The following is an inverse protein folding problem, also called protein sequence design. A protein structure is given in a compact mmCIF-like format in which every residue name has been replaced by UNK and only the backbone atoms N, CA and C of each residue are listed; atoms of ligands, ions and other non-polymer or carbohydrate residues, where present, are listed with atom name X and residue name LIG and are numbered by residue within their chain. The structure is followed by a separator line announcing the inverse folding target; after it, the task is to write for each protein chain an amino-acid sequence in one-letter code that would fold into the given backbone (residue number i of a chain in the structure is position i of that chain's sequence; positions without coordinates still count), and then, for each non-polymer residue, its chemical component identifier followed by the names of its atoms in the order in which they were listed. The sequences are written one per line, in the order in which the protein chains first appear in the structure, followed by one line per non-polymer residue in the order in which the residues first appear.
data_IF_826471049884
#
_entry.id   IF_826471049884
#
_cell.length_a   1.000
_cell.length_b   1.000
_cell.length_c   1.000
_cell.angle_alpha   90.00
_cell.angle_beta   90.00
_cell.angle_gamma   90.00
#
_symmetry.space_group_name_H-M   'P 1'
#
loop_
_entity.id
_entity.type
_entity.pdbx_description
1 polymer ?
#
# COMPACT_ATOMS: atom_id res chain seq x y z
N UNK A 1 -22.51 -11.33 -3.33
CA UNK A 1 -21.94 -10.24 -1.71
C UNK A 1 -21.43 -9.34 -1.95
N UNK A 2 -21.25 -8.24 -1.45
CA UNK A 2 -20.56 -7.34 -1.46
C UNK A 2 -19.44 -7.15 -0.77
N UNK A 3 -18.58 -7.52 -0.82
CA UNK A 3 -16.96 -7.34 -0.22
C UNK A 3 -17.13 -5.90 0.40
N UNK A 4 -16.52 -5.68 1.68
CA UNK A 4 -15.69 -4.50 1.83
C UNK A 4 -14.82 -4.07 2.24
N UNK A 5 -14.49 -3.10 1.74
CA UNK A 5 -12.95 -2.90 1.54
C UNK A 5 -12.52 -2.36 3.41
N UNK A 6 -13.55 -1.46 4.04
CA UNK A 6 -13.57 -0.90 5.18
C UNK A 6 -14.93 -1.43 6.28
N UNK A 7 -15.03 -2.20 7.35
CA UNK A 7 -15.98 -2.65 7.95
C UNK A 7 -16.73 -1.21 8.39
N UNK A 8 -17.93 -1.42 8.33
CA UNK A 8 -19.38 -0.91 9.13
C UNK A 8 -18.84 -0.42 10.32
N UNK A 9 -18.64 -1.41 11.69
CA UNK A 9 -18.02 -1.05 12.82
C UNK A 9 -16.90 -0.25 12.85
N UNK A 10 -15.84 -0.19 12.34
CA UNK A 10 -14.71 0.75 12.40
C UNK A 10 -15.34 2.26 12.11
N UNK A 11 -15.96 2.43 10.69
CA UNK A 11 -16.28 3.60 10.14
C UNK A 11 -17.65 4.27 11.42
N UNK A 12 -18.02 3.36 12.01
CA UNK A 12 -18.99 3.71 12.94
C UNK A 12 -18.71 4.65 14.19
N UNK A 13 -17.14 4.14 14.24
CA UNK A 13 -16.08 5.24 15.78
C UNK A 13 -16.25 6.74 14.97
N UNK A 14 -16.63 6.94 13.29
CA UNK A 14 -16.66 7.88 12.57
C UNK A 14 -17.64 9.07 12.06
N UNK A 15 -18.67 8.04 12.26
CA UNK A 15 -20.20 8.55 12.27
C UNK A 15 -20.64 9.55 14.04
N UNK A 16 -21.71 10.37 13.34
CA UNK A 16 -22.57 11.46 14.34
C UNK A 16 -23.85 10.67 14.11
N UNK A 17 -24.82 9.96 14.96
CA UNK A 17 -26.09 10.18 14.98
C UNK A 17 -26.32 9.11 13.76
N UNK A 18 -25.41 7.75 13.62
CA UNK A 18 -25.43 6.86 12.52
C UNK A 18 -24.81 7.82 11.47
N UNK A 19 -24.65 8.95 10.83
CA UNK A 19 -24.22 9.92 9.89
C UNK A 19 -23.10 10.08 9.72
N UNK A 20 -22.46 9.53 8.50
CA UNK A 20 -20.77 9.41 8.12
C UNK A 20 -20.47 10.59 6.88
N UNK A 21 -20.28 11.60 7.02
CA UNK A 21 -19.66 12.38 5.77
C UNK A 21 -19.04 11.80 5.02
N UNK A 22 -18.96 11.77 3.89
CA UNK A 22 -18.35 11.26 2.49
C UNK A 22 -17.74 12.03 1.71
N UNK A 23 -16.36 12.12 1.83
CA UNK A 23 -15.93 13.07 0.62
C UNK A 23 -15.34 12.38 -1.14
N UNK A 24 -15.84 12.09 -1.37
CA UNK A 24 -15.27 11.84 -3.36
C UNK A 24 -14.37 12.41 -3.69
N UNK A 25 -12.72 12.42 -3.10
CA UNK A 25 -11.76 13.13 -4.28
C UNK A 25 -11.89 13.16 -5.64
N UNK A 26 -12.51 12.29 -6.44
CA UNK A 26 -12.65 12.68 -7.58
C UNK A 26 -13.32 13.56 -8.18
N UNK A 27 -14.30 13.61 -7.41
CA UNK A 27 -15.73 14.86 -7.98
C UNK A 27 -15.80 15.47 -7.34
N UNK A 28 -14.91 16.20 -6.11
CA UNK A 28 -15.21 16.91 -5.17
C UNK A 28 -16.93 16.91 -4.65
N UNK A 29 -17.56 15.79 -4.17
CA UNK A 29 -18.83 15.55 -4.41
C UNK A 29 -19.12 15.24 -2.73
N UNK A 30 -19.52 15.83 -2.07
CA UNK A 30 -19.66 15.73 -0.58
C UNK A 30 -20.88 15.20 -0.95
N UNK A 31 -21.39 13.59 0.26
CA UNK A 31 -22.39 13.26 0.57
C UNK A 31 -22.66 12.69 1.87
N UNK A 32 -23.65 12.12 2.55
CA UNK A 32 -23.84 11.94 3.55
C UNK A 32 -24.94 10.58 3.58
N UNK A 33 -24.11 9.74 4.33
CA UNK A 33 -24.37 8.40 4.49
C UNK A 33 -24.59 7.31 5.58
N UNK A 34 -24.38 6.18 5.74
CA UNK A 34 -24.74 5.14 7.05
C UNK A 34 -23.01 4.22 6.95
N UNK A 35 -22.42 3.82 7.44
CA UNK A 35 -21.18 3.01 7.73
C UNK A 35 -22.07 2.27 6.89
N UNK A 36 -22.70 1.39 6.68
CA UNK A 36 -22.79 0.29 6.51
C UNK A 36 -23.34 0.16 4.62
N UNK A 37 -23.35 1.03 4.17
CA UNK A 37 -23.42 1.62 2.61
C UNK A 37 -22.69 2.29 2.19
N UNK A 38 -21.25 2.47 3.00
CA UNK A 38 -20.24 2.96 2.33
C UNK A 38 -19.07 1.99 2.33
N UNK A 39 -18.25 2.60 1.28
CA UNK A 39 -16.44 2.12 1.14
C UNK A 39 -16.87 0.29 0.79
N UNK A 40 -17.76 -0.08 0.22
CA UNK A 40 -18.38 -1.31 -0.71
C UNK A 40 -17.16 -1.62 -1.95
N UNK A 41 -16.55 -2.51 -2.24
CA UNK A 41 -16.20 -2.53 -3.80
C UNK A 41 -16.64 -3.99 -3.58
N UNK A 42 -17.52 -4.51 -5.00
CA UNK A 42 -17.66 -6.08 -5.21
C UNK A 42 -16.77 -6.75 -5.47
N UNK A 43 -16.42 -7.72 -5.55
CA UNK A 43 -15.69 -9.02 -5.57
C UNK A 43 -14.11 -8.57 -5.32
N UNK A 44 -13.59 -7.48 -4.56
CA UNK A 44 -12.60 -7.31 -4.72
C UNK A 44 -11.22 -8.68 -3.61
N UNK A 45 -12.08 -9.31 -3.14
CA UNK A 45 -11.40 -10.25 -2.44
C UNK A 45 -12.01 -11.65 -2.94
N UNK A 46 -12.81 -11.78 -3.61
CA UNK A 46 -12.87 -13.14 -4.37
C UNK A 46 -12.43 -13.86 -5.09
N UNK A 47 -11.85 -15.01 -5.17
CA UNK A 47 -11.23 -15.90 -5.46
C UNK A 47 -11.78 -17.35 -6.18
N UNK A 48 -11.16 -17.61 -7.08
CA UNK A 48 -12.10 -19.08 -7.61
C UNK A 48 -10.83 -20.05 -7.45
N UNK A 49 -11.13 -20.59 -7.30
CA UNK A 49 -10.63 -22.04 -6.93
C UNK A 49 -10.22 -22.63 -8.53
N UNK A 50 -9.15 -23.53 -8.76
CA UNK A 50 -8.60 -24.85 -9.66
C UNK A 50 -10.08 -25.49 -10.30
N UNK A 51 -11.69 -24.94 -9.36
CA UNK A 51 -12.63 -25.93 -10.28
C UNK A 51 -13.54 -24.68 -10.19
N UNK A 52 -13.07 -23.33 -10.18
CA UNK A 52 -13.99 -22.19 -10.99
C UNK A 52 -15.08 -21.29 -9.58
N UNK A 53 -14.90 -22.22 -8.18
CA UNK A 53 -15.31 -22.36 -7.47
C UNK A 53 -15.14 -20.96 -6.37
N UNK A 54 -16.43 -19.92 -6.02
CA UNK A 54 -16.02 -18.39 -5.13
C UNK A 54 -15.12 -19.09 -3.86
N UNK A 55 -14.20 -18.49 -3.44
CA UNK A 55 -13.58 -18.76 -1.86
C UNK A 55 -14.13 -17.24 -1.05
N UNK A 56 -14.29 -17.61 -0.60
CA UNK A 56 -14.57 -16.35 0.30
C UNK A 56 -13.95 -16.73 2.21
N UNK A 57 -12.64 -17.50 1.79
CA UNK A 57 -12.13 -17.99 3.58
C UNK A 57 -11.21 -16.68 3.69
N UNK A 58 -11.00 -15.87 2.69
CA UNK A 58 -10.16 -14.14 2.84
C UNK A 58 -11.18 -13.32 3.82
N UNK A 59 -12.10 -13.33 3.32
CA UNK A 59 -13.52 -12.72 3.65
C UNK A 59 -14.01 -12.95 5.12
N UNK A 60 -13.72 -14.00 5.22
CA UNK A 60 -14.27 -15.36 6.91
C UNK A 60 -13.69 -14.81 7.76
N UNK A 61 -11.94 -14.74 7.52
CA UNK A 61 -11.12 -14.09 8.59
C UNK A 61 -10.74 -13.07 8.54
N UNK A 62 -10.97 -12.36 7.64
CA UNK A 62 -10.99 -10.65 7.99
C UNK A 62 -12.17 -10.07 9.02
N UNK A 63 -13.08 -10.41 8.88
CA UNK A 63 -14.31 -10.61 9.97
C UNK A 63 -13.88 -10.96 11.08
N UNK A 64 -13.18 -11.98 11.31
CA UNK A 64 -13.01 -12.82 12.67
C UNK A 64 -11.88 -11.42 13.40
N UNK A 65 -11.15 -11.01 12.66
CA UNK A 65 -9.85 -10.09 13.42
C UNK A 65 -10.64 -8.36 13.66
N UNK A 66 -11.84 -8.23 12.58
CA UNK A 66 -12.52 -6.76 12.69
C UNK A 66 -13.36 -6.82 13.74
N UNK A 67 -13.76 -7.94 14.23
CA UNK A 67 -15.02 -7.88 15.42
C UNK A 67 -13.88 -7.58 16.55
N UNK A 68 -12.60 -8.75 17.00
CA UNK A 68 -12.16 -8.36 17.70
C UNK A 68 -11.19 -7.07 17.89
N UNK A 69 -10.87 -6.79 16.80
CA UNK A 69 -10.31 -4.98 16.64
C UNK A 69 -11.13 -3.82 17.07
N UNK A 70 -12.93 -4.35 17.20
CA UNK A 70 -14.11 -3.45 17.09
C UNK A 70 -13.71 -2.90 18.83
N UNK A 71 -13.40 -4.38 19.33
CA UNK A 71 -13.71 -4.29 20.94
C UNK A 71 -12.13 -3.38 21.14
N UNK A 72 -11.16 -3.62 20.60
CA UNK A 72 -9.99 -3.15 21.40
C UNK A 72 -9.90 -1.69 21.00
N UNK A 73 -10.64 -1.35 19.74
CA UNK A 73 -10.94 0.37 19.39
C UNK A 73 -11.63 0.68 20.73
N UNK A 74 -12.57 0.53 20.87
CA UNK A 74 -13.52 0.77 21.91
C UNK A 74 -13.20 1.04 22.97
N UNK A 75 -12.13 0.04 23.38
CA UNK A 75 -11.15 0.64 24.87
C UNK A 75 -9.85 1.36 24.52
N UNK A 76 -9.71 1.78 23.74
CA UNK A 76 -8.37 2.80 23.16
C UNK A 76 -8.93 3.88 23.22
N UNK A 77 -10.54 4.12 22.64
CA UNK A 77 -11.16 5.41 22.47
C UNK A 77 -12.02 5.86 24.10
N UNK A 78 -12.16 4.43 24.44
CA UNK A 78 -13.00 5.03 26.37
C UNK A 78 -11.33 5.34 27.33
N UNK A 79 -9.90 5.77 26.65
CA UNK A 79 -8.86 5.45 27.33
C UNK A 79 -8.35 4.69 28.43
N UNK A 80 -8.80 3.64 28.15
CA UNK A 80 -8.47 1.85 28.79
C UNK A 80 -6.97 1.23 28.15
N UNK A 81 -6.37 0.72 29.48
CA UNK A 81 -5.19 -0.21 28.79
C UNK A 81 -6.07 -1.47 27.90
N UNK A 82 -4.76 -1.86 26.76
CA UNK A 82 -4.70 -3.22 26.37
C UNK A 82 -3.92 -3.79 27.00
N UNK A 83 -3.86 -5.23 26.85
CA UNK A 83 -2.59 -6.32 27.30
C UNK A 83 -1.98 -6.47 26.28
N UNK A 84 -0.68 -7.67 26.30
CA UNK A 84 0.07 -7.68 25.19
C UNK A 84 -0.94 -8.74 24.05
N UNK A 85 -2.13 -9.15 24.48
CA UNK A 85 -2.71 -10.27 23.45
C UNK A 85 -3.71 -9.55 22.66
N UNK A 86 -4.36 -8.45 22.96
CA UNK A 86 -4.95 -7.18 23.19
C UNK A 86 -4.34 -6.68 21.66
N UNK A 87 -2.77 -6.37 22.16
CA UNK A 87 -1.98 -5.79 21.11
C UNK A 87 -1.62 -6.53 19.76
N UNK A 88 -1.22 -7.84 20.19
CA UNK A 88 -1.26 -8.56 18.84
C UNK A 88 -2.52 -8.75 17.73
N UNK A 89 -3.36 -8.77 18.63
CA UNK A 89 -4.52 -8.72 17.35
C UNK A 89 -4.73 -7.80 17.17
N UNK A 90 -4.47 -6.41 17.45
CA UNK A 90 -4.83 -5.47 17.03
C UNK A 90 -4.05 -5.38 16.21
N UNK A 91 -2.45 -5.57 16.22
CA UNK A 91 -1.46 -5.68 15.16
C UNK A 91 -2.23 -6.74 14.22
N UNK A 92 -2.25 -7.53 14.17
CA UNK A 92 -2.96 -8.59 12.83
C UNK A 92 -3.90 -8.06 11.88
N UNK A 93 -4.79 -7.11 12.98
CA UNK A 93 -5.62 -6.19 12.17
C UNK A 93 -5.54 -4.89 11.36
N UNK A 94 -4.16 -4.15 11.79
CA UNK A 94 -3.76 -3.17 11.84
C UNK A 94 -2.65 -3.90 9.79
N UNK A 95 -2.02 -5.12 10.24
CA UNK A 95 -1.43 -5.10 8.87
C UNK A 95 -2.63 -6.08 7.68
N UNK A 96 -3.38 -6.50 8.29
CA UNK A 96 -4.25 -6.73 7.11
C UNK A 96 -5.74 -5.26 6.63
N UNK A 97 -5.65 -4.32 7.37
CA UNK A 97 -6.16 -2.98 7.16
C UNK A 97 -5.37 -2.12 5.90
N UNK A 98 -3.90 -2.63 6.22
CA UNK A 98 -2.51 -2.05 5.47
C UNK A 98 -2.65 -2.59 3.96
N UNK A 99 -3.13 -4.27 4.06
CA UNK A 99 -2.37 -4.92 2.93
C UNK A 99 -3.85 -4.86 1.74
N UNK A 100 -5.11 -4.70 2.45
CA UNK A 100 -6.02 -5.08 1.61
C UNK A 100 -6.79 -3.65 1.14
N UNK A 101 -6.35 -2.61 1.29
CA UNK A 101 -6.94 -1.78 0.43
C UNK A 101 -6.96 -1.43 -0.92
N UNK A 102 -7.70 -0.65 -2.12
CA UNK A 102 -7.47 -1.17 -3.22
C UNK A 102 -6.21 0.11 -3.20
N UNK A 103 -5.62 0.56 -2.60
CA UNK A 103 -4.43 1.36 -2.89
C UNK A 103 -3.37 0.26 -3.02
N UNK A 104 -3.39 -0.57 -1.95
CA UNK A 104 -2.39 -1.75 -1.70
C UNK A 104 -1.91 -3.11 -2.68
N UNK A 105 -3.50 -2.86 -3.03
CA UNK A 105 -3.51 -3.73 -4.53
C UNK A 105 -2.94 -3.11 -5.43
N UNK A 106 -3.29 -1.99 -5.96
CA UNK A 106 -2.83 -1.21 -7.10
C UNK A 106 -1.08 -1.23 -6.88
N UNK A 107 -0.86 -0.53 -5.59
CA UNK A 107 0.68 -0.58 -5.30
C UNK A 107 1.19 -1.42 -5.59
N UNK A 108 0.53 -3.29 -5.21
CA UNK A 108 1.26 -4.37 -5.54
C UNK A 108 0.89 -4.82 -6.88
N UNK A 109 0.84 -4.61 -7.79
CA UNK A 109 0.00 -4.50 -9.09
C UNK A 109 1.01 -3.85 -10.51
N UNK A 110 1.26 -2.36 -9.51
CA UNK A 110 2.54 -1.84 -10.27
C UNK A 110 4.44 -2.15 -9.66
N UNK A 111 4.10 -2.26 -8.78
CA UNK A 111 5.42 -3.58 -8.13
C UNK A 111 5.74 -4.32 -9.01
N UNK A 112 4.92 -5.44 -9.15
CA UNK A 112 5.02 -6.69 -10.43
C UNK A 112 5.22 -6.51 -11.49
N UNK A 113 4.36 -5.30 -11.71
CA UNK A 113 4.82 -5.12 -13.58
C UNK A 113 5.77 -4.70 -13.94
N UNK A 114 6.05 -3.50 -12.88
CA UNK A 114 7.72 -2.99 -12.71
C UNK A 114 9.04 -4.24 -13.06
N UNK A 115 8.62 -5.03 -11.68
CA UNK A 115 9.98 -6.02 -11.68
C UNK A 115 10.04 -6.75 -12.74
N UNK A 116 8.47 -7.30 -13.99
CA UNK A 116 8.24 -7.81 -14.64
C UNK A 116 8.86 -7.56 -15.67
N UNK A 117 8.74 -6.43 -15.88
CA UNK A 117 8.97 -5.64 -17.20
C UNK A 117 10.92 -5.49 -17.00
N UNK A 118 11.26 -4.98 -15.34
CA UNK A 118 12.66 -4.92 -15.87
C UNK A 118 13.64 -6.16 -16.12
N UNK A 119 12.68 -7.50 -16.00
CA UNK A 119 13.41 -8.86 -16.08
C UNK A 119 13.17 -9.21 -17.18
N UNK A 120 12.04 -8.86 -17.81
CA UNK A 120 11.86 -9.08 -19.92
C UNK A 120 12.67 -8.36 -20.46
N UNK A 121 13.15 -6.81 -19.53
CA UNK A 121 14.15 -6.04 -20.49
C UNK A 121 15.60 -7.00 -20.27
N UNK A 122 15.92 -7.80 -19.47
CA UNK A 122 16.75 -8.35 -19.23
C UNK A 122 17.22 -9.65 -19.76
N UNK A 123 16.26 -10.28 -19.77
CA UNK A 123 15.72 -11.71 -20.29
C UNK A 123 15.44 -11.76 -21.75
N UNK A 124 15.05 -10.82 -22.30
CA UNK A 124 14.19 -11.25 -23.64
C UNK A 124 14.88 -9.72 -24.53
N UNK A 125 15.74 -8.40 -23.72
CA UNK A 125 15.57 -7.74 -25.01
C UNK A 125 17.03 -7.88 -25.96
N UNK A 126 17.46 -9.50 -26.07
CA UNK A 126 18.52 -10.08 -26.63
C UNK A 126 17.93 -11.09 -27.55
N UNK A 127 17.85 -10.90 -28.84
CA UNK A 127 17.59 -11.89 -29.70
C UNK A 127 17.43 -13.46 -29.30
N UNK A 128 18.75 -14.08 -29.25
CA UNK A 128 19.23 -15.26 -28.76
C UNK A 128 18.91 -15.91 -27.13
N UNK A 129 18.48 -14.44 -26.48
CA UNK A 129 17.95 -15.21 -25.18
C UNK A 129 16.39 -15.02 -25.16
N UNK A 130 15.48 -14.34 -25.63
CA UNK A 130 14.29 -14.83 -26.28
C UNK A 130 14.21 -15.83 -26.85
N UNK A 131 14.55 -16.17 -27.59
CA UNK A 131 14.66 -18.00 -29.05
C UNK A 131 15.05 -19.01 -27.50
N UNK A 132 16.13 -18.74 -26.81
CA UNK A 132 16.34 -19.89 -25.12
C UNK A 132 14.86 -19.83 -24.48
N UNK A 133 14.69 -18.75 -24.48
CA UNK A 133 13.48 -19.09 -23.68
C UNK A 133 11.97 -19.00 -24.09
N UNK A 134 11.56 -19.12 -25.63
CA UNK A 134 10.93 -19.70 -26.51
C UNK A 134 10.95 -20.59 -26.41
N UNK A 135 11.86 -21.41 -26.74
CA UNK A 135 12.14 -22.72 -26.92
C UNK A 135 11.87 -23.80 -25.22
N UNK A 136 11.68 -22.83 -24.32
CA UNK A 136 11.70 -23.45 -23.19
C UNK A 136 10.36 -23.99 -22.88
N UNK A 137 9.81 -22.40 -23.30
CA UNK A 137 7.81 -22.16 -23.31
C UNK A 137 7.23 -23.42 -24.85
N UNK A 138 7.73 -23.30 -25.53
CA UNK A 138 7.29 -24.36 -26.37
C UNK A 138 7.46 -25.91 -26.60
N UNK A 139 8.55 -25.78 -26.03
CA UNK A 139 8.75 -27.70 -26.07
C UNK A 139 9.92 -28.09 -27.46
N UNK A 140 9.94 -29.04 -27.38
CA UNK A 140 11.12 -29.60 -28.05
C UNK A 140 10.71 -29.52 -29.57
N UNK A 141 9.64 -30.08 -29.86
CA UNK A 141 8.58 -30.30 -31.07
C UNK A 141 8.47 -28.67 -31.85
N UNK A 142 8.25 -27.49 -31.50
CA UNK A 142 8.44 -26.60 -32.21
C UNK A 142 9.00 -26.25 -33.35
N UNK A 143 8.77 -25.57 -33.93
CA UNK A 143 9.08 -25.31 -35.12
C UNK A 143 10.21 -24.26 -34.98
N UNK A 144 11.48 -24.55 -35.33
CA UNK A 144 12.67 -23.33 -34.75
C UNK A 144 12.86 -22.41 -36.04
N UNK A 145 12.09 -22.39 -37.08
CA UNK A 145 11.77 -21.01 -37.61
C UNK A 145 11.25 -19.87 -37.44
N UNK A 146 9.60 -20.38 -36.77
CA UNK A 146 8.77 -19.90 -36.52
C UNK A 146 9.39 -19.39 -35.00
N UNK A 147 10.10 -20.07 -34.42
CA UNK A 147 10.82 -19.43 -32.48
C UNK A 147 11.64 -18.48 -33.17
N UNK A 148 12.51 -18.42 -34.28
CA UNK A 148 13.39 -17.12 -34.30
C UNK A 148 12.53 -15.92 -35.15
N UNK A 149 11.64 -16.00 -35.22
CA UNK A 149 10.45 -14.77 -36.10
C UNK A 149 9.84 -14.43 -34.79
N UNK A 150 9.04 -15.07 -33.73
CA UNK A 150 8.91 -14.88 -32.65
C UNK A 150 9.70 -14.32 -31.24
N UNK A 151 11.05 -14.59 -31.68
CA UNK A 151 12.47 -13.99 -30.79
C UNK A 151 12.70 -12.96 -31.21
N UNK A 152 12.59 -12.64 -32.53
CA UNK A 152 12.65 -11.10 -33.15
C UNK A 152 11.97 -10.34 -33.07
N UNK A 153 10.82 -10.66 -33.03
CA UNK A 153 9.40 -9.66 -32.45
C UNK A 153 9.40 -9.47 -31.04
N UNK A 154 9.68 -10.30 -30.18
CA UNK A 154 9.37 -10.19 -29.01
C UNK A 154 10.28 -9.60 -28.80
N UNK A 155 12.18 -9.58 -28.78
CA UNK A 155 13.20 -9.11 -28.21
C UNK A 155 12.73 -7.61 -28.94
N UNK A 156 12.23 -6.97 -30.18
CA UNK A 156 12.06 -5.93 -30.87
C UNK A 156 11.00 -5.10 -29.53
N UNK A 157 9.99 -5.52 -29.83
CA UNK A 157 9.27 -5.40 -28.48
C UNK A 157 9.22 -5.25 -27.28
N UNK A 158 10.24 -5.64 -26.34
CA UNK A 158 10.40 -5.60 -25.07
C UNK A 158 12.11 -4.74 -25.32
N UNK A 159 12.63 -4.30 -26.43
CA UNK A 159 13.67 -2.96 -26.52
C UNK A 159 12.75 -1.73 -26.24
N UNK A 160 11.19 -1.68 -27.37
CA UNK A 160 11.31 -0.56 -27.64
C UNK A 160 9.48 0.07 -26.64
N UNK A 161 9.32 -1.05 -25.48
CA UNK A 161 8.45 -1.15 -24.52
C UNK A 161 7.39 -1.21 -24.95
N UNK A 162 6.67 -1.26 -26.19
CA UNK A 162 5.35 -1.21 -26.83
C UNK A 162 4.47 -2.60 -26.34
N UNK A 163 4.78 -3.01 -25.02
CA UNK A 163 3.85 -3.87 -24.71
C UNK A 163 3.28 -3.65 -23.45
N UNK A 164 1.75 -4.15 -23.12
CA UNK A 164 1.08 -3.76 -21.51
C UNK A 164 1.66 -4.93 -20.81
N UNK A 165 1.55 -4.70 -19.78
CA UNK A 165 1.50 -6.31 -18.43
C UNK A 165 0.42 -6.09 -17.70
N UNK A 166 -0.98 -6.68 -17.97
CA UNK A 166 -2.05 -6.46 -17.15
C UNK A 166 -1.35 -7.55 -15.99
N UNK A 167 -1.85 -7.14 -14.90
CA UNK A 167 -1.49 -8.10 -13.56
C UNK A 167 -2.37 -8.45 -12.59
N UNK A 168 -3.15 -9.65 -12.87
CA UNK A 168 -4.06 -10.25 -12.40
C UNK A 168 -4.27 -9.75 -10.74
N UNK A 169 -6.04 -9.32 -10.46
CA UNK A 169 -6.16 -9.02 -9.39
C UNK A 169 -6.14 -10.01 -8.33
N UNK A 170 -6.20 -11.61 -8.26
CA UNK A 170 -5.98 -12.10 -7.68
C UNK A 170 -4.66 -12.42 -7.11
N UNK A 171 -3.77 -12.38 -8.34
CA UNK A 171 -1.91 -12.57 -8.05
C UNK A 171 -1.60 -11.18 -7.09
N UNK A 172 -2.26 -9.97 -7.83
CA UNK A 172 -1.80 -8.97 -6.57
C UNK A 172 -2.23 -8.99 -5.20
N UNK A 173 -3.42 -9.44 -5.03
CA UNK A 173 -4.01 -9.64 -3.64
C UNK A 173 -3.24 -10.55 -2.79
N UNK A 174 -2.80 -11.90 -3.59
CA UNK A 174 -2.30 -13.39 -2.93
C UNK A 174 -1.17 -12.37 -2.63
N UNK A 175 -0.60 -11.84 -3.04
CA UNK A 175 1.04 -11.17 -3.12
C UNK A 175 1.05 -9.89 -2.25
N UNK A 176 0.08 -9.09 -1.79
CA UNK A 176 -0.17 -8.14 -1.27
C UNK A 176 -0.34 -9.34 0.48
N UNK A 177 -0.85 -10.42 0.67
CA UNK A 177 -1.11 -10.68 2.12
C UNK A 177 0.30 -11.36 2.01
N UNK A 178 1.00 -11.87 1.19
CA UNK A 178 1.94 -12.71 1.54
C UNK A 178 3.05 -12.09 2.56
N UNK A 179 2.77 -10.58 2.08
CA UNK A 179 3.94 -9.61 3.25
C UNK A 179 3.04 -9.67 4.67
N UNK A 180 1.79 -9.76 5.01
CA UNK A 180 1.13 -10.04 6.26
C UNK A 180 1.98 -10.06 7.08
N UNK A 181 2.54 -11.32 7.74
CA UNK A 181 3.61 -11.63 8.58
C UNK A 181 4.98 -10.30 8.96
N UNK A 182 5.56 -10.22 7.51
CA UNK A 182 6.61 -9.21 8.10
C UNK A 182 6.16 -7.89 8.53
N UNK A 183 4.75 -7.53 7.98
CA UNK A 183 4.31 -6.14 8.17
C UNK A 183 4.19 -6.26 9.93
N UNK A 184 3.11 -7.41 10.45
CA UNK A 184 2.47 -7.83 11.49
C UNK A 184 3.26 -7.76 12.47
N UNK A 185 4.95 -8.35 11.76
CA UNK A 185 6.16 -8.40 13.15
C UNK A 185 6.82 -7.20 13.00
N UNK A 186 6.77 -5.88 12.05
CA UNK A 186 7.22 -4.87 12.12
C UNK A 186 6.44 -4.04 12.80
N UNK A 187 5.18 -3.89 12.47
CA UNK A 187 3.84 -3.06 13.79
C UNK A 187 4.12 -3.49 15.18
N UNK A 188 4.27 -4.68 15.39
CA UNK A 188 4.16 -5.13 16.85
C UNK A 188 5.50 -4.80 17.84
N UNK A 189 6.93 -4.96 17.17
CA UNK A 189 7.66 -4.62 17.64
C UNK A 189 8.17 -2.93 17.94
N UNK A 190 7.28 -1.78 16.93
CA UNK A 190 7.45 -0.91 17.44
C UNK A 190 6.71 0.15 18.53
N UNK A 191 7.31 1.33 18.87
CA UNK A 191 6.48 2.04 20.18
C UNK A 191 4.95 2.68 19.55
N UNK A 192 3.82 1.82 20.08
CA UNK A 192 2.67 2.43 20.11
C UNK A 192 2.45 3.78 20.90
N UNK A 193 1.83 4.99 20.23
CA UNK A 193 1.08 6.21 20.61
C UNK A 193 -0.35 6.60 20.19
N UNK A 194 -1.08 6.26 21.57
CA UNK A 194 -2.23 6.76 20.93
C UNK A 194 -2.76 8.01 21.17
N UNK A 195 -3.12 9.02 20.48
CA UNK A 195 -3.39 10.24 20.23
C UNK A 195 -4.84 10.66 20.36
N UNK A 196 -5.00 11.38 21.18
CA UNK A 196 -6.37 11.24 21.47
C UNK A 196 -7.00 13.23 21.33
N UNK A 197 -7.80 13.47 20.48
CA UNK A 197 -8.25 14.93 19.58
C UNK A 197 -8.81 15.94 21.06
N UNK A 198 -8.59 17.07 21.10
CA UNK A 198 -9.26 17.88 21.45
C UNK A 198 -10.90 17.75 21.49
N UNK A 199 -11.25 17.92 22.95
CA UNK A 199 -12.87 17.87 22.95
C UNK A 199 -13.75 18.50 22.04
N UNK A 200 -13.31 19.75 22.27
CA UNK A 200 -14.10 20.94 21.31
C UNK A 200 -13.46 21.00 19.61
N UNK A 201 -12.91 20.28 19.02
CA UNK A 201 -12.55 19.97 17.82
C UNK A 201 -13.15 18.46 17.14
N UNK A 202 -13.20 18.73 15.92
CA UNK A 202 -13.89 18.09 14.70
C UNK A 202 -13.65 16.50 14.83
N UNK A 203 -12.37 16.35 15.53
CA UNK A 203 -11.86 15.07 15.54
C UNK A 203 -10.88 14.30 14.61
N UNK A 204 -10.64 13.36 14.23
CA UNK A 204 -9.67 12.60 13.56
C UNK A 204 -11.00 12.09 12.46
N UNK A 205 -10.02 12.11 11.29
CA UNK A 205 -10.65 11.98 10.11
C UNK A 205 -10.77 10.18 9.76
N UNK A 206 -11.11 9.85 8.80
CA UNK A 206 -10.55 8.10 7.84
C UNK A 206 -10.71 8.60 6.65
N UNK A 207 -10.24 7.66 6.15
CA UNK A 207 -9.86 7.77 4.62
C UNK A 207 -10.32 5.82 3.74
N UNK A 208 -10.41 5.68 2.53
CA UNK A 208 -10.21 4.15 1.81
C UNK A 208 -9.12 3.53 1.97
N UNK A 209 -8.19 4.22 2.51
CA UNK A 209 -6.66 3.52 2.95
C UNK A 209 -6.29 4.26 4.09
N UNK A 210 -7.08 3.71 5.33
CA UNK A 210 -6.68 4.21 6.95
C UNK A 210 -5.34 3.99 7.49
N UNK A 211 -4.30 2.84 6.93
CA UNK A 211 -3.44 2.68 7.42
C UNK A 211 -2.10 3.59 6.64
N UNK A 212 -1.56 4.45 6.96
CA UNK A 212 -0.97 5.38 6.18
C UNK A 212 0.37 5.16 6.64
N UNK A 213 1.06 4.38 6.16
CA UNK A 213 2.84 4.43 5.94
C UNK A 213 3.26 6.06 5.59
N UNK A 214 4.43 6.20 6.40
CA UNK A 214 4.78 7.63 6.20
C UNK A 214 6.03 7.98 7.19
N UNK A 215 7.07 9.34 6.96
CA UNK A 215 8.25 9.11 7.89
C UNK A 215 8.21 10.82 8.89
N UNK A 216 8.79 10.41 9.54
CA UNK A 216 8.84 11.97 10.46
C UNK A 216 9.78 13.03 9.81
N UNK A 217 10.65 12.41 9.11
CA UNK A 217 11.24 13.36 8.48
C UNK A 217 11.36 13.51 6.25
N UNK A 218 11.16 15.09 6.88
CA UNK A 218 10.84 15.24 5.32
C UNK A 218 12.13 15.03 4.54
N UNK A 219 13.24 15.33 4.70
CA UNK A 219 14.52 14.84 4.14
C UNK A 219 14.30 12.93 3.32
N UNK A 220 13.94 12.28 4.72
CA UNK A 220 14.07 10.93 3.95
C UNK A 220 12.81 10.69 3.14
N UNK A 221 11.73 11.42 2.64
CA UNK A 221 10.60 11.26 1.91
C UNK A 221 10.67 10.57 0.59
N UNK A 222 12.50 10.81 0.08
CA UNK A 222 12.42 9.87 -1.32
C UNK A 222 13.27 8.77 -1.03
N UNK A 223 13.64 8.39 0.12
CA UNK A 223 14.14 7.22 0.66
C UNK A 223 12.76 6.00 0.42
N UNK A 224 13.11 4.63 -0.32
CA UNK A 224 12.16 3.71 0.14
C UNK A 224 11.69 3.30 0.96
N UNK A 225 10.34 3.44 1.65
CA UNK A 225 9.51 3.43 2.59
C UNK A 225 9.01 2.19 2.93
N UNK A 226 9.22 1.49 3.62
CA UNK A 226 8.30 -0.07 3.90
C UNK A 226 8.07 -0.12 5.73
N UNK A 227 7.49 -1.21 6.05
CA UNK A 227 6.95 -0.86 6.96
C UNK A 227 7.95 -1.66 8.18
N UNK A 228 9.11 -2.44 7.68
CA UNK A 228 10.59 -2.38 8.49
C UNK A 228 11.83 -1.57 8.40
N UNK A 229 11.22 -0.35 7.62
CA UNK A 229 12.56 0.61 7.23
C UNK A 229 12.44 1.74 8.99
N UNK A 230 13.79 2.25 9.79
CA UNK A 230 13.88 2.32 10.67
C UNK A 230 13.07 3.87 11.01
N UNK A 231 12.94 4.84 10.20
CA UNK A 231 12.60 6.41 9.94
C UNK A 231 10.89 5.84 9.93
N UNK A 232 10.13 4.64 9.71
CA UNK A 232 8.52 4.31 9.41
C UNK A 232 7.75 4.80 10.68
N UNK A 233 6.96 6.14 10.09
CA UNK A 233 5.92 6.16 11.14
C UNK A 233 4.53 5.46 10.01
N UNK A 234 3.45 4.82 11.24
CA UNK A 234 2.58 4.27 10.79
C UNK A 234 1.48 5.23 11.50
N UNK A 235 0.53 5.92 10.71
CA UNK A 235 -0.45 6.67 11.19
C UNK A 235 -2.13 5.81 11.02
N UNK A 236 -2.91 5.66 11.67
CA UNK A 236 -3.97 4.88 11.90
C UNK A 236 -5.26 5.82 12.79
N UNK A 237 -6.17 6.22 12.34
CA UNK A 237 -7.31 6.53 13.27
C UNK A 237 -8.05 5.80 13.63
N UNK A 238 -8.36 5.44 14.80
CA UNK A 238 -9.19 4.43 15.71
C UNK A 238 -10.43 4.46 15.64
N UNK A 239 -10.56 5.91 15.89
CA UNK A 239 -12.50 6.76 16.03
C UNK A 239 -11.95 8.40 15.76
N UNK A 240 -12.71 9.25 15.37
CA UNK A 240 -12.78 10.32 15.54
C UNK A 240 -12.09 10.73 16.69
N UNK A 241 -12.24 10.58 18.12
CA UNK A 241 -11.57 11.16 19.27
C UNK A 241 -10.55 10.30 19.69
N UNK A 242 -10.11 9.66 18.97
CA UNK A 242 -8.42 8.89 18.71
C UNK A 242 -7.52 8.26 17.70
N UNK A 243 -6.12 8.54 17.95
CA UNK A 243 -5.70 7.81 16.52
C UNK A 243 -4.76 6.94 17.20
N UNK A 244 -3.93 6.07 16.57
CA UNK A 244 -2.75 5.56 16.83
C UNK A 244 -1.42 5.54 15.84
N UNK A 245 -0.24 5.77 16.65
CA UNK A 245 0.59 6.27 16.08
C UNK A 245 1.97 5.60 16.41
N UNK A 246 2.23 4.25 15.24
CA UNK A 246 3.46 3.48 15.59
C UNK A 246 4.59 3.95 15.07
N UNK A 247 5.74 3.90 15.70
CA UNK A 247 6.93 4.33 15.38
C UNK A 247 7.87 3.92 16.24
N UNK A 248 9.51 4.31 15.83
CA UNK A 248 10.19 3.39 16.99
C UNK A 248 10.90 1.95 16.69
N UNK A 249 11.24 1.64 17.99
CA UNK A 249 12.02 0.09 17.97
C UNK A 249 11.99 -0.46 19.46
N UNK A 250 11.40 0.32 20.41
CA UNK A 250 11.46 0.00 21.85
C UNK A 250 10.20 -0.91 22.48
N UNK A 251 9.27 -1.19 21.06
CA UNK A 251 7.53 -1.76 22.03
C UNK A 251 7.30 -1.16 22.77
N UNK A 252 7.40 0.20 22.96
CA UNK A 252 7.03 0.80 23.55
C UNK A 252 5.19 1.31 23.91
N UNK A 253 4.57 1.17 24.86
CA UNK A 253 3.01 1.43 24.65
C UNK A 253 2.62 2.97 25.70
N UNK A 254 2.10 4.04 25.04
CA UNK A 254 2.13 5.88 25.37
C UNK A 254 0.77 6.32 25.05
N UNK A 255 0.02 6.84 25.54
CA UNK A 255 -1.01 8.03 25.41
C UNK A 255 -0.48 9.09 25.63
N UNK A 256 -1.58 10.06 24.89
CA UNK A 256 -0.95 11.38 25.11
C UNK A 256 -2.11 12.46 24.12
N UNK A 257 -2.83 13.44 24.96
CA UNK A 257 -3.60 14.54 24.34
C UNK A 257 -2.96 15.43 23.24
N UNK A 258 -3.32 16.02 22.29
CA UNK A 258 -2.72 16.40 21.34
C UNK A 258 -3.19 18.06 21.19
N UNK A 259 -2.95 18.86 20.40
CA UNK A 259 -3.06 20.10 20.33
C UNK A 259 -4.47 20.44 18.56
N UNK A 260 -5.05 21.19 18.48
CA UNK A 260 -5.65 21.52 17.37
C UNK A 260 -4.07 20.63 15.57
N UNK A 261 -3.37 21.81 16.07
CA UNK A 261 -2.65 22.15 15.44
C UNK A 261 -1.78 20.71 14.82
N UNK A 262 -1.35 19.89 15.84
CA UNK A 262 -1.22 18.52 15.57
C UNK A 262 -2.31 17.69 14.98
N UNK A 263 -3.98 17.78 15.19
CA UNK A 263 -4.57 17.05 14.97
C UNK A 263 -4.71 17.70 13.53
N UNK A 264 -4.84 18.49 13.20
CA UNK A 264 -5.04 19.56 11.31
C UNK A 264 -3.63 18.53 11.12
N UNK A 265 -2.46 18.60 11.19
CA UNK A 265 -1.29 18.12 10.69
C UNK A 265 -1.71 16.67 10.35
N UNK A 266 -1.85 15.59 11.06
CA UNK A 266 -2.72 14.73 11.30
C UNK A 266 -3.93 14.61 10.05
N UNK A 267 -4.68 15.15 10.13
CA UNK A 267 -5.99 14.95 9.37
C UNK A 267 -5.19 15.14 7.88
N UNK A 268 -4.92 16.26 7.91
CA UNK A 268 -3.98 16.64 6.59
C UNK A 268 -3.32 15.62 5.87
N UNK A 269 -2.43 15.00 6.57
CA UNK A 269 -1.32 13.55 6.17
C UNK A 269 -2.44 12.46 5.27
N UNK A 270 -3.50 11.89 6.31
CA UNK A 270 -4.39 11.02 6.12
C UNK A 270 -5.09 11.23 5.05
N UNK A 271 -6.03 12.77 4.55
CA UNK A 271 -6.13 13.05 3.41
C UNK A 271 -5.36 13.20 2.05
N UNK A 272 -4.19 13.50 2.45
CA UNK A 272 -3.19 13.35 0.82
C UNK A 272 -2.89 11.82 0.52
N UNK A 273 -2.60 10.89 1.86
CA UNK A 273 -2.86 9.49 1.37
C UNK A 273 -4.50 8.93 0.57
N UNK A 274 -5.71 9.75 0.97
CA UNK A 274 -6.66 8.80 0.32
C UNK A 274 -6.37 8.27 -0.81
N UNK A 275 -7.02 7.19 -1.26
CA UNK A 275 -7.23 6.68 -2.74
C UNK A 275 -7.91 7.58 -3.04
N UNK A 276 -9.48 7.52 -2.81
CA UNK A 276 -10.59 7.87 -3.11
C UNK A 276 -11.57 8.63 -2.29
N UNK A 277 -11.72 8.20 -0.82
CA UNK A 277 -12.86 8.49 -0.62
C UNK A 277 -12.41 8.88 1.11
N UNK A 278 -12.62 10.70 1.70
CA UNK A 278 -12.54 10.74 3.34
C UNK A 278 -13.68 10.73 3.63
N UNK A 279 -13.91 10.60 5.18
CA UNK A 279 -15.00 9.87 6.10
C UNK A 279 -15.03 10.59 7.38
N UNK A 280 -15.77 11.19 7.94
CA UNK A 280 -15.72 11.86 9.12
C UNK A 280 -17.21 12.55 9.62
N UNK A 281 -16.96 13.16 10.52
CA UNK A 281 -18.41 13.37 11.31
C UNK A 281 -18.96 14.98 10.58
N UNK A 282 -18.23 15.22 10.67
CA UNK A 282 -18.40 17.10 9.63
C UNK A 282 -18.27 17.06 8.34
N UNK A 283 -19.11 17.19 7.10
CA UNK A 283 -18.82 17.55 5.57
C UNK A 283 -18.18 18.61 5.66
N UNK A 284 -18.20 19.89 6.39
CA UNK A 284 -17.46 21.25 6.73
C UNK A 284 -16.42 20.68 6.81
N UNK A 285 -15.97 19.96 7.51
CA UNK A 285 -14.74 20.01 8.16
C UNK A 285 -13.96 18.75 7.27
N UNK A 286 -14.00 17.79 6.20
CA UNK A 286 -13.57 17.61 5.64
C UNK A 286 -13.46 18.47 4.26
N UNK A 287 -14.37 19.25 3.66
CA UNK A 287 -14.05 20.43 2.92
C UNK A 287 -13.18 20.94 3.01
N UNK A 288 -13.24 21.63 4.02
CA UNK A 288 -11.83 22.53 4.82
C UNK A 288 -10.42 21.76 4.46
N UNK A 289 -9.85 20.37 4.93
CA UNK A 289 -9.48 19.67 4.53
C UNK A 289 -8.73 19.45 3.54
N UNK A 290 -9.57 19.13 2.51
CA UNK A 290 -9.44 18.71 1.18
C UNK A 290 -9.12 20.21 0.45
N UNK A 291 -9.30 21.25 0.70
CA UNK A 291 -9.23 22.57 0.08
C UNK A 291 -7.73 22.51 0.43
N UNK A 292 -7.60 22.69 1.84
CA UNK A 292 -6.60 23.10 2.30
C UNK A 292 -5.20 22.59 1.48
N UNK A 293 -5.46 21.05 1.07
CA UNK A 293 -4.24 20.20 0.46
C UNK A 293 -4.53 20.28 -1.02
N UNK A 294 -5.65 21.13 -1.84
CA UNK A 294 -6.17 20.71 -3.20
C UNK A 294 -6.31 19.49 -3.52
N UNK A 295 -7.01 18.85 -2.72
CA UNK A 295 -7.47 17.25 -2.87
C UNK A 295 -7.49 16.73 -4.28
N UNK A 296 -8.81 17.48 -4.97
CA UNK A 296 -9.18 17.06 -5.83
C UNK A 296 -8.59 17.30 -7.27
N UNK A 297 -7.42 18.41 -7.16
CA UNK A 297 -6.58 18.19 -7.99
C UNK A 297 -5.28 17.69 -8.31
N UNK A 298 -5.09 16.97 -6.84
CA UNK A 298 -4.17 15.66 -6.88
C UNK A 298 -4.49 14.37 -7.25
N UNK A 299 -3.83 13.95 -8.03
CA UNK A 299 -3.46 12.10 -8.57
C UNK A 299 -3.29 11.49 -7.04
N UNK A 300 -4.28 10.31 -7.18
CA UNK A 300 -3.22 9.02 -5.66
C UNK A 300 -1.88 8.92 -6.58
N UNK A 301 -0.85 8.51 -6.21
CA UNK A 301 -0.02 8.54 -6.25
C UNK A 301 1.26 7.55 -5.18
N UNK A 302 1.92 5.69 -5.52
CA UNK A 302 2.29 5.44 -4.52
C UNK A 302 3.77 5.85 -4.28
N UNK A 303 4.62 5.93 -3.06
CA UNK A 303 5.94 5.88 -3.07
C UNK A 303 6.26 4.79 -2.88
N UNK A 304 6.68 3.85 -4.50
CA UNK A 304 6.96 2.89 -4.56
C UNK A 304 8.59 3.12 -5.34
N UNK A 305 9.52 2.38 -5.32
CA UNK A 305 10.38 2.18 -6.32
C UNK A 305 11.15 0.72 -6.64
N UNK A 306 11.20 0.35 -7.46
CA UNK A 306 11.68 -0.88 -7.56
C UNK A 306 12.93 -0.82 -9.13
N UNK A 307 13.87 -1.17 -7.78
CA UNK A 307 15.37 -0.91 -8.90
C UNK A 307 15.88 -2.75 -8.78
N UNK A 308 15.89 -2.64 -10.58
CA UNK A 308 16.84 -4.14 -10.57
C UNK A 308 18.53 -3.69 -11.35
N UNK A 309 18.78 -4.33 -10.88
CA UNK A 309 20.71 -4.80 -10.87
C UNK A 309 20.71 -5.40 -12.66
N UNK A 310 21.63 -5.12 -13.59
CA UNK A 310 21.91 -5.52 -14.82
C UNK A 310 23.00 -5.50 -14.91
N UNK A 311 23.60 -7.02 -15.60
CA UNK A 311 24.84 -7.55 -15.75
C UNK A 311 26.26 -6.90 -14.92
N UNK A 312 26.99 -6.34 -16.11
CA UNK A 312 27.89 -5.55 -15.42
C UNK A 312 28.28 -4.77 -13.86
N UNK A 313 26.95 -4.57 -13.28
CA UNK A 313 26.29 -3.92 -12.21
C UNK A 313 25.96 -3.07 -12.00
N UNK A 314 25.64 -1.30 -12.92
CA UNK A 314 25.24 -0.45 -12.71
C UNK A 314 23.90 -0.38 -13.66
N UNK A 315 23.15 -0.76 -14.20
CA UNK A 315 21.76 -0.06 -15.05
C UNK A 315 20.59 -0.50 -13.64
N UNK A 316 19.97 0.54 -13.76
CA UNK A 316 18.73 0.20 -12.67
C UNK A 316 17.83 0.69 -13.52
N UNK A 317 16.80 -0.22 -13.29
CA UNK A 317 15.29 0.08 -13.87
C UNK A 317 14.65 0.65 -12.63
N UNK A 318 14.22 1.90 -12.40
CA UNK A 318 13.49 2.51 -11.33
C UNK A 318 11.98 2.45 -11.90
N UNK A 319 11.13 1.81 -11.28
CA UNK A 319 9.83 1.57 -11.11
C UNK A 319 9.19 2.43 -10.23
N UNK A 320 8.72 3.75 -10.43
CA UNK A 320 7.62 4.56 -9.72
C UNK A 320 6.50 4.33 -9.38
N UNK A 321 6.08 4.11 -8.13
CA UNK A 321 4.60 4.52 -7.75
C UNK A 321 4.87 5.64 -6.85
N UNK A 322 4.33 6.60 -7.50
CA UNK A 322 4.12 8.06 -6.29
C UNK A 322 2.69 8.42 -6.17
N UNK A 323 2.50 8.73 -4.80
CA UNK A 323 1.74 9.73 -4.12
C UNK A 323 1.65 11.01 -4.51
N UNK A 324 0.27 11.68 -5.17
CA UNK A 324 0.49 13.10 -5.27
C UNK A 324 1.00 13.19 -6.70
N UNK A 325 0.84 14.00 -7.58
CA UNK A 325 1.00 14.12 -8.81
C UNK A 325 0.85 13.36 -10.07
N UNK A 326 1.48 13.78 -10.84
CA UNK A 326 0.94 13.13 -12.39
C UNK A 326 1.46 11.83 -12.59
N UNK A 327 0.48 10.77 -13.44
CA UNK A 327 1.10 9.31 -13.49
C UNK A 327 2.35 9.53 -14.41
N UNK A 328 3.20 8.74 -13.58
CA UNK A 328 4.58 8.59 -14.85
C UNK A 328 4.60 8.43 -15.93
N UNK A 329 4.65 9.38 -16.87
CA UNK A 329 5.00 9.54 -18.20
C UNK A 329 5.89 8.18 -18.79
N UNK A 330 5.10 7.52 -19.19
CA UNK A 330 5.94 6.38 -20.10
C UNK A 330 7.28 6.60 -20.24
N UNK A 331 7.79 7.48 -20.66
CA UNK A 331 9.13 8.30 -20.85
C UNK A 331 10.07 8.11 -19.74
N UNK A 332 9.34 8.33 -18.27
CA UNK A 332 10.36 7.47 -17.23
C UNK A 332 10.21 6.22 -16.96
N UNK A 333 10.14 5.83 -17.67
CA UNK A 333 10.00 4.17 -17.27
C UNK A 333 11.33 3.54 -17.96
N UNK A 334 11.69 4.06 -19.10
CA UNK A 334 12.86 3.98 -20.35
C UNK A 334 14.19 4.75 -19.56
N UNK A 335 14.17 5.72 -19.15
CA UNK A 335 15.65 6.50 -18.87
C UNK A 335 16.27 6.25 -17.44
N UNK A 336 17.51 5.78 -18.36
CA UNK A 336 18.47 5.82 -16.98
C UNK A 336 18.91 6.67 -16.21
N UNK A 337 19.06 6.03 -14.53
CA UNK A 337 19.10 6.69 -13.85
C UNK A 337 20.75 7.87 -14.20
N UNK A 338 20.28 9.28 -14.10
CA UNK A 338 21.40 10.12 -14.11
C UNK A 338 21.86 10.07 -13.12
N UNK A 339 23.44 9.68 -12.64
CA UNK A 339 24.42 9.17 -12.32
C UNK A 339 24.36 10.64 -11.42
N UNK A 340 24.63 11.62 -12.27
CA UNK A 340 25.09 13.12 -11.40
C UNK A 340 24.19 13.74 -10.73
N UNK A 341 22.71 13.23 -10.52
CA UNK A 341 21.92 13.96 -9.32
C UNK A 341 21.97 12.63 -8.10
N UNK A 342 22.85 11.88 -7.73
CA UNK A 342 23.42 10.78 -6.46
C UNK A 342 24.61 11.54 -5.79
N UNK A 343 24.29 11.96 -4.52
CA UNK A 343 25.80 12.28 -3.69
C UNK A 343 26.36 11.59 -3.81
N UNK A 344 28.03 12.16 -3.89
CA UNK A 344 29.02 11.11 -3.73
C UNK A 344 29.43 10.03 -2.58
N UNK A 345 28.63 10.48 -1.71
CA UNK A 345 28.73 9.70 -0.37
C UNK A 345 27.99 8.04 -0.29
N UNK A 346 26.95 8.28 -0.94
CA UNK A 346 25.83 6.91 -1.27
C UNK A 346 26.53 5.96 -1.86
N UNK A 347 27.62 5.83 -2.42
CA UNK A 347 28.39 4.93 -3.72
C UNK A 347 28.76 3.29 -2.51
N UNK A 348 29.07 4.21 -1.11
CA UNK A 348 29.42 2.57 -0.85
C UNK A 348 28.60 1.76 0.23
N UNK A 349 27.43 2.55 0.79
CA UNK A 349 26.43 1.74 1.72
C UNK A 349 25.14 1.03 0.87
N UNK A 350 25.27 1.26 -0.31
CA UNK A 350 24.38 0.53 -1.14
C UNK A 350 25.21 -1.64 -0.91
N UNK A 351 26.00 -1.76 -0.27
CA UNK A 351 26.27 -2.73 -1.04
C UNK A 351 25.54 -4.10 -0.05
N UNK A 352 24.30 -3.72 1.17
CA UNK A 352 23.52 -4.25 2.07
C UNK A 352 22.43 -4.49 2.42
N UNK A 353 21.86 -4.86 0.82
CA UNK A 353 20.12 -5.35 1.26
C UNK A 353 19.90 -6.27 0.48
N UNK A 354 21.07 -7.51 -0.17
CA UNK A 354 20.48 -8.72 -0.53
C UNK A 354 19.48 -9.47 0.91
N UNK A 355 18.60 -9.71 0.55
CA UNK A 355 18.05 -10.51 1.10
C UNK A 355 18.06 -11.81 0.49
N UNK A 356 19.17 -12.33 1.68
CA UNK A 356 18.88 -13.78 1.72
C UNK A 356 18.10 -14.68 2.15
N UNK A 357 16.96 -15.37 1.13
CA UNK A 357 16.31 -16.15 1.09
C UNK A 357 17.11 -17.57 2.06
N UNK A 358 16.10 -18.23 3.17
CA UNK A 358 16.69 -19.76 3.30
C UNK A 358 16.81 -20.66 2.06
N UNK A 359 18.05 -20.93 2.07
CA UNK A 359 18.42 -22.11 1.28
C UNK A 359 17.88 -23.48 2.22
N UNK A 360 17.06 -23.86 1.21
CA UNK A 360 16.26 -25.39 2.10
C UNK A 360 17.03 -26.68 1.48
N UNK A 361 18.15 -26.72 2.82
CA UNK A 361 18.82 -28.19 2.32
C UNK A 361 17.51 -29.26 2.40
N UNK A 362 17.97 -29.67 1.56
CA UNK A 362 17.46 -31.79 1.48
C UNK A 362 17.62 -32.58 2.33
N UNK A 363 17.16 -33.19 2.88
CA UNK A 363 16.98 -34.91 3.24
C UNK A 363 15.69 -35.22 3.50
#
# INVERSE_FOLDING_TARGET
GSEMCIRDSYLAGFAENNSLSCLDRRSGKLASRTPEHTARIPNLYTFQDNQDRRRYDIEAMFGHYENIAGHIILKLAARQSIDLNEREQMTAFIAFAALRTPAAIEEAKVVHAGFTRARAQTELSDEERALSWLRKMHGPDADETSLREEAASVSEMVRDGSYTLEVDNEFAVGKSLRNFEAVATSIFARDWMVLYAPEASEGFLTTDHPVVLTTRSSALRREPLGYGSPHAQVLFPLAHNCALVISGDLGRFGRTDIKLEDLSRFNRTMATYCHRYLFGRSGSHLQSIADSIQLTQKRWKSNYSVGMRQGDGRRYTDVFVMRNGEPPHEQGLNQPINRNKLCPNEQQDASIAAVTGPTTGSM
#
